data_IF_441433104043
#
_entry.id   IF_441433104043
#
_cell.length_a   1.000
_cell.length_b   1.000
_cell.length_c   1.000
_cell.angle_alpha   90.00
_cell.angle_beta   90.00
_cell.angle_gamma   90.00
#
_symmetry.space_group_name_H-M   'P 1'
#
loop_
_entity.id
_entity.type
_entity.pdbx_description
1 polymer ?
#
# COMPACT_ATOMS: atom_id res chain seq x y z
N UNK A 1 -7.79 -3.91 -20.08
CA UNK A 1 -6.24 -4.35 -19.94
C UNK A 1 -5.98 -2.63 -19.05
N UNK A 2 -5.97 -2.72 -17.91
CA UNK A 2 -5.25 -1.67 -17.44
C UNK A 2 -3.63 -1.50 -17.46
N UNK A 3 -3.05 -1.89 -17.58
CA UNK A 3 -1.16 -1.99 -18.05
C UNK A 3 -1.46 -2.27 -19.14
N UNK A 4 -0.71 -1.45 -19.99
CA UNK A 4 -0.07 -1.89 -21.62
C UNK A 4 1.15 -1.82 -22.12
N UNK A 5 1.75 -2.68 -21.61
CA UNK A 5 3.35 -2.76 -22.36
C UNK A 5 4.40 -3.53 -20.79
N UNK A 6 5.33 -3.21 -20.71
CA UNK A 6 6.49 -3.80 -19.92
C UNK A 6 6.20 -3.13 -18.33
N UNK A 7 6.27 -4.19 -17.27
CA UNK A 7 5.97 -3.74 -15.88
C UNK A 7 7.40 -3.58 -15.27
N UNK A 8 8.10 -3.33 -14.26
CA UNK A 8 8.87 -3.28 -13.34
C UNK A 8 8.51 -4.05 -12.20
N UNK A 9 9.44 -5.11 -11.78
CA UNK A 9 8.63 -5.85 -10.46
C UNK A 9 9.83 -5.38 -9.49
N UNK A 10 9.28 -4.23 -8.55
CA UNK A 10 10.32 -3.99 -6.96
C UNK A 10 10.51 -4.60 -5.65
N UNK A 11 11.70 -5.20 -5.33
CA UNK A 11 11.97 -5.91 -4.18
C UNK A 11 10.92 -5.09 -3.21
N UNK A 12 10.27 -6.06 -2.58
CA UNK A 12 9.80 -5.69 -0.89
C UNK A 12 11.12 -5.92 0.01
N UNK A 13 11.36 -4.91 0.25
CA UNK A 13 12.80 -4.80 1.37
C UNK A 13 12.15 -4.23 2.80
N UNK A 14 13.14 -3.14 3.38
CA UNK A 14 13.09 -3.08 5.34
C UNK A 14 12.37 -1.93 4.89
N UNK A 15 12.55 -0.78 4.22
CA UNK A 15 11.62 0.20 4.19
C UNK A 15 10.13 0.17 4.11
N UNK A 16 9.72 -0.94 2.99
CA UNK A 16 8.52 -1.34 2.68
C UNK A 16 8.25 -1.92 3.73
N UNK A 17 8.56 -2.90 4.50
CA UNK A 17 8.12 -3.43 5.61
C UNK A 17 7.86 -2.34 6.99
N UNK A 18 8.94 -1.25 7.15
CA UNK A 18 8.26 -0.42 8.16
C UNK A 18 7.28 0.15 7.77
N UNK A 19 7.42 0.78 6.22
CA UNK A 19 5.83 1.45 6.00
C UNK A 19 4.32 0.99 6.31
N UNK A 20 4.59 -0.09 6.14
CA UNK A 20 3.16 -1.85 6.22
C UNK A 20 3.41 -1.62 7.46
N UNK A 21 4.44 -1.73 8.42
CA UNK A 21 3.71 -1.57 9.92
C UNK A 21 3.18 -0.79 10.49
N UNK A 22 3.57 0.91 10.43
CA UNK A 22 3.60 2.17 10.29
C UNK A 22 1.40 1.92 10.01
N UNK A 23 1.52 2.00 8.68
CA UNK A 23 0.35 1.72 8.51
C UNK A 23 -1.06 1.01 9.08
N UNK A 24 -0.03 -0.18 9.46
CA UNK A 24 -0.49 -1.63 10.49
C UNK A 24 -1.51 -1.37 11.76
N UNK A 25 -0.26 -0.78 12.75
CA UNK A 25 -0.63 0.09 13.71
C UNK A 25 -1.58 1.80 13.55
N UNK A 26 -1.67 2.28 12.82
CA UNK A 26 -2.49 3.50 12.45
C UNK A 26 -4.29 2.86 12.29
N UNK A 27 -3.93 2.06 11.12
CA UNK A 27 -5.44 1.23 11.10
C UNK A 27 -5.84 0.68 12.16
N UNK A 28 -5.15 -0.83 12.51
CA UNK A 28 -5.73 -1.15 13.84
C UNK A 28 -5.90 -0.31 15.29
N UNK A 29 -5.60 0.54 15.68
CA UNK A 29 -5.93 1.99 16.36
C UNK A 29 -7.18 2.28 16.14
N UNK A 30 -7.56 2.27 15.45
CA UNK A 30 -9.13 2.87 14.65
C UNK A 30 -9.86 1.84 14.52
N UNK A 31 -8.90 0.36 14.78
CA UNK A 31 -10.50 -0.15 14.27
C UNK A 31 -11.19 -0.42 12.91
N UNK A 32 -10.33 -0.09 11.64
CA UNK A 32 -10.26 0.01 10.48
C UNK A 32 -9.04 -1.30 9.82
N UNK A 33 -8.80 -2.04 9.88
CA UNK A 33 -7.79 -2.29 9.30
C UNK A 33 -7.96 -2.91 7.64
N UNK A 34 -7.46 -3.11 6.49
CA UNK A 34 -6.97 -3.63 5.63
C UNK A 34 -6.62 -5.01 5.27
N UNK A 35 -6.83 -5.41 4.09
CA UNK A 35 -6.53 -6.76 3.66
C UNK A 35 -4.52 -6.62 4.27
N UNK A 36 -4.41 -7.95 4.23
CA UNK A 36 -2.86 -8.34 4.79
C UNK A 36 -2.10 -7.81 3.30
N UNK A 37 -2.57 -8.29 2.51
CA UNK A 37 -1.67 -8.01 0.85
C UNK A 37 -1.83 -6.40 0.58
N UNK A 38 -3.56 -5.68 0.87
CA UNK A 38 -3.45 -4.50 0.09
C UNK A 38 -2.69 -3.35 1.34
N UNK A 39 -2.10 -3.93 2.89
CA UNK A 39 -1.38 -3.35 3.26
C UNK A 39 0.12 -3.50 2.87
N UNK A 40 0.50 -4.36 2.87
CA UNK A 40 2.20 -4.47 1.61
C UNK A 40 2.30 -4.01 0.62
N UNK A 41 1.01 -3.75 0.14
CA UNK A 41 1.30 -3.19 -1.46
C UNK A 41 1.23 -1.46 -0.65
N UNK A 42 0.06 -1.02 -0.14
CA UNK A 42 0.50 0.19 0.19
C UNK A 42 1.85 0.57 1.16
N UNK A 43 2.01 -0.19 1.71
CA UNK A 43 3.55 0.30 2.35
C UNK A 43 4.55 0.20 1.53
N UNK A 44 4.67 -0.70 0.32
CA UNK A 44 5.51 -0.49 -0.50
C UNK A 44 5.43 0.51 -1.89
N UNK A 45 4.20 1.15 -1.73
CA UNK A 45 3.63 2.31 -2.64
C UNK A 45 4.25 3.58 -2.05
N UNK A 46 4.02 3.23 -0.42
CA UNK A 46 4.79 5.10 0.74
C UNK A 46 5.88 4.81 0.19
N UNK A 47 6.81 3.72 0.63
CA UNK A 47 7.82 3.55 0.85
C UNK A 47 8.88 4.34 -0.44
N UNK A 48 8.36 4.18 -1.91
CA UNK A 48 9.08 4.06 -3.05
C UNK A 48 8.06 5.61 -3.74
N UNK A 49 7.77 6.42 -2.87
CA UNK A 49 6.51 7.55 -2.98
C UNK A 49 6.18 7.85 -4.35
N UNK A 50 5.23 6.13 -4.69
CA UNK A 50 4.47 6.17 -5.03
C UNK A 50 2.31 6.02 -5.63
N UNK A 51 2.12 6.54 -6.73
CA UNK A 51 0.54 6.23 -6.61
C UNK A 51 0.22 4.91 -6.99
N UNK A 52 -1.03 4.52 -6.15
CA UNK A 52 -1.39 3.16 -6.25
C UNK A 52 -2.43 3.72 -7.55
N UNK A 53 -2.48 2.87 -8.47
CA UNK A 53 -3.64 2.54 -9.37
C UNK A 53 -4.03 1.10 -8.56
N UNK A 54 -5.91 1.35 -8.34
CA UNK A 54 -6.77 0.33 -8.31
C UNK A 54 -7.70 0.13 -8.08
N UNK A 55 -8.75 -0.97 -8.02
CA UNK A 55 -10.14 -0.51 -8.48
C UNK A 55 -10.57 -0.92 -7.26
N UNK A 56 -9.81 -1.21 -5.50
CA UNK A 56 -10.10 -1.32 -4.51
C UNK A 56 -10.07 0.04 -3.63
N UNK A 57 -10.19 1.35 -4.46
CA UNK A 57 -10.15 2.51 -4.30
C UNK A 57 -10.64 2.61 -2.12
N UNK A 58 -12.36 2.05 -2.37
CA UNK A 58 -12.59 2.27 -0.96
C UNK A 58 -11.93 1.69 0.27
N UNK A 59 -10.85 0.49 0.11
CA UNK A 59 -9.97 -0.12 1.01
C UNK A 59 -8.72 0.71 1.43
N UNK A 60 -8.18 0.97 0.37
CA UNK A 60 -7.03 2.26 0.60
C UNK A 60 -7.50 3.26 0.57
N UNK A 61 -7.88 4.07 0.10
CA UNK A 61 -8.45 5.46 0.77
C UNK A 61 -8.22 5.27 2.68
N UNK A 62 -8.27 4.33 3.49
CA UNK A 62 -8.21 4.16 5.27
C UNK A 62 -6.60 4.50 4.83
N UNK A 63 -6.06 4.51 4.05
CA UNK A 63 -4.36 4.93 4.11
C UNK A 63 -4.06 6.14 3.70
N UNK A 64 -3.29 7.06 4.82
CA UNK A 64 -3.03 8.08 4.84
C UNK A 64 -2.15 8.43 4.23
N UNK A 65 -1.92 9.31 3.10
CA UNK A 65 -1.09 9.93 2.23
C UNK A 65 -0.32 8.90 0.85
N UNK A 66 -1.57 8.07 1.16
CA UNK A 66 -1.37 7.09 -0.20
C UNK A 66 -2.60 7.70 -1.54
N UNK A 67 -1.81 8.26 -2.56
CA UNK A 67 -2.19 8.49 -3.45
C UNK A 67 -2.93 7.77 -4.58
#
# INVERSE_FOLDING_TARGET
MLLAGAVRVLEFGEEGARYTGEIRNSLERIGRPIGAYDLLIAGQALSYKLTLVTANTKEFARVKSLV
#
